data_IF_070546598215
#
_entry.id   IF_070546598215
#
_cell.length_a   1.000
_cell.length_b   1.000
_cell.length_c   1.000
_cell.angle_alpha   90.00
_cell.angle_beta   90.00
_cell.angle_gamma   90.00
#
_symmetry.space_group_name_H-M   'P 1'
#
loop_
_entity.id
_entity.type
_entity.pdbx_description
1 polymer ?
#
# COMPACT_ATOMS: atom_id res chain seq x y z
N UNK A 1 5.92 8.11 5.35
CA UNK A 1 5.01 8.71 5.32
C UNK A 1 4.51 7.52 3.89
N UNK A 2 3.81 6.96 4.20
CA UNK A 2 3.52 5.41 2.89
C UNK A 2 2.47 5.83 1.42
N UNK A 3 3.12 6.60 0.86
CA UNK A 3 2.45 6.95 -0.61
C UNK A 3 1.81 5.39 -1.25
N UNK A 4 0.37 6.05 -1.59
CA UNK A 4 -0.37 5.35 -2.55
C UNK A 4 0.69 4.29 -3.41
N UNK A 5 1.51 4.63 -4.09
CA UNK A 5 2.20 3.77 -5.13
C UNK A 5 3.43 3.19 -4.29
N UNK A 6 3.65 3.74 -3.30
CA UNK A 6 4.88 2.97 -2.45
C UNK A 6 4.41 1.47 -2.09
N UNK A 7 5.55 0.47 -1.80
CA UNK A 7 5.10 -0.65 -1.63
C UNK A 7 4.34 -0.92 -0.46
N UNK A 8 3.80 -2.01 0.09
CA UNK A 8 2.56 -1.39 0.93
C UNK A 8 3.50 -2.62 2.43
N UNK A 9 3.46 -1.47 3.71
CA UNK A 9 4.27 -2.31 4.71
C UNK A 9 3.95 -3.46 5.59
N UNK A 10 2.95 -4.01 4.88
CA UNK A 10 2.58 -5.06 5.79
C UNK A 10 3.47 -6.61 4.72
N UNK A 11 4.27 -6.41 3.75
CA UNK A 11 5.06 -7.13 3.39
C UNK A 11 4.39 -8.03 2.06
N UNK A 12 2.77 -7.51 1.61
CA UNK A 12 2.45 -8.40 0.80
C UNK A 12 2.73 -8.31 -0.72
N UNK A 13 3.64 -7.43 -0.93
CA UNK A 13 4.51 -7.56 -2.38
C UNK A 13 3.54 -5.85 -2.96
N UNK A 14 2.43 -6.18 -2.33
CA UNK A 14 1.30 -5.10 -3.42
C UNK A 14 1.66 -3.78 -2.96
N UNK A 15 1.27 -2.79 -4.15
CA UNK A 15 1.74 -1.09 -3.59
C UNK A 15 0.58 -0.52 -2.74
N UNK A 16 0.25 0.39 -1.86
CA UNK A 16 -0.20 0.43 -0.93
C UNK A 16 -1.94 1.34 -1.05
N UNK A 17 -2.10 1.63 -2.11
CA UNK A 17 -3.08 1.72 -3.06
C UNK A 17 -4.06 0.87 -3.42
N UNK A 18 -3.27 -0.39 -3.47
CA UNK A 18 -3.80 -1.43 -4.11
C UNK A 18 -3.92 -2.78 -2.84
N UNK A 19 -3.48 -2.86 -1.46
CA UNK A 19 -3.86 -3.03 -0.35
C UNK A 19 -4.36 -2.49 0.29
N UNK A 20 -3.56 -1.70 1.46
CA UNK A 20 -4.20 -1.23 2.91
C UNK A 20 -4.51 0.23 2.98
N UNK A 21 -4.20 0.45 1.78
CA UNK A 21 -4.87 1.94 1.10
C UNK A 21 -5.84 2.09 -0.19
N UNK A 22 -6.47 0.75 -0.33
CA UNK A 22 -7.42 0.38 -1.71
C UNK A 22 -9.24 1.24 -0.98
N UNK A 23 -8.75 1.11 0.33
CA UNK A 23 -10.25 1.88 0.95
C UNK A 23 -9.84 3.27 1.88
N UNK A 24 -9.01 3.66 1.55
CA UNK A 24 -8.14 5.29 1.75
C UNK A 24 -8.24 6.08 0.95
#
# INVERSE_FOLDING_TARGET
>A
KVMPNDPCPCGSGKKYKKCHGRFA
#
